data_IF_725720568456
#
_entry.id   IF_725720568456
#
_cell.length_a   1.000
_cell.length_b   1.000
_cell.length_c   1.000
_cell.angle_alpha   90.00
_cell.angle_beta   90.00
_cell.angle_gamma   90.00
#
_symmetry.space_group_name_H-M   'P 1'
#
loop_
_entity.id
_entity.type
_entity.pdbx_description
1 polymer ?
#
# COMPACT_ATOMS: atom_id res chain seq x y z
N UNK A 1 -2.78 48.29 -14.46
CA UNK A 1 -2.99 49.42 -15.86
C UNK A 1 -2.97 48.14 -17.06
N UNK A 2 -4.42 47.87 -17.44
CA UNK A 2 -4.84 47.21 -18.73
C UNK A 2 -4.76 45.81 -18.96
N UNK A 3 -5.70 45.31 -18.90
CA UNK A 3 -6.84 45.17 -18.71
C UNK A 3 -7.61 45.57 -20.39
N UNK A 4 -7.91 43.78 -20.97
CA UNK A 4 -8.63 43.48 -22.48
C UNK A 4 -9.19 42.32 -22.24
N UNK A 5 -10.19 41.33 -22.29
CA UNK A 5 -10.82 41.68 -23.35
C UNK A 5 -11.03 41.89 -25.17
N UNK A 6 -11.98 41.19 -25.61
CA UNK A 6 -12.57 40.25 -25.86
C UNK A 6 -13.13 39.52 -27.22
N UNK A 7 -13.60 38.98 -27.61
CA UNK A 7 -14.85 38.05 -26.84
C UNK A 7 -15.32 37.27 -27.72
N UNK A 8 -15.92 36.19 -27.88
CA UNK A 8 -16.47 35.15 -28.70
C UNK A 8 -16.63 33.70 -28.37
N UNK A 9 -17.11 32.64 -28.23
CA UNK A 9 -18.16 32.37 -27.90
C UNK A 9 -19.11 31.06 -28.24
N UNK A 10 -19.66 30.66 -27.16
CA UNK A 10 -20.16 29.10 -28.13
C UNK A 10 -20.45 28.23 -29.22
N UNK A 11 -20.04 27.02 -28.83
CA UNK A 11 -20.25 25.93 -29.55
C UNK A 11 -20.98 24.83 -28.65
N UNK A 12 -21.53 23.73 -29.00
CA UNK A 12 -21.50 22.86 -27.95
C UNK A 12 -20.77 22.37 -27.41
N UNK A 13 -20.09 22.32 -26.08
CA UNK A 13 -19.77 21.40 -25.26
C UNK A 13 -21.19 20.78 -24.67
N UNK A 14 -21.18 19.41 -25.25
CA UNK A 14 -22.04 18.26 -25.01
C UNK A 14 -22.05 17.71 -23.45
N UNK A 15 -23.09 17.42 -23.09
CA UNK A 15 -23.12 16.88 -21.71
C UNK A 15 -22.84 15.52 -22.07
N UNK A 16 -21.93 15.36 -22.50
CA UNK A 16 -21.50 13.67 -23.01
C UNK A 16 -20.40 12.98 -22.15
N UNK A 17 -19.97 13.68 -20.92
CA UNK A 17 -19.22 13.24 -19.38
C UNK A 17 -18.97 11.80 -18.88
N UNK A 18 -20.37 10.97 -18.98
CA UNK A 18 -20.77 9.84 -18.13
C UNK A 18 -20.86 8.44 -19.00
N UNK A 19 -20.02 8.75 -20.47
CA UNK A 19 -19.64 7.27 -20.81
C UNK A 19 -18.86 6.68 -20.03
N UNK A 20 -19.63 5.21 -20.44
CA UNK A 20 -19.45 4.14 -19.57
C UNK A 20 -17.84 3.46 -19.58
N UNK A 21 -17.31 3.93 -20.86
CA UNK A 21 -15.78 3.41 -21.37
C UNK A 21 -15.04 3.99 -20.19
N UNK A 22 -15.08 5.21 -19.18
CA UNK A 22 -14.08 5.68 -18.71
C UNK A 22 -14.94 5.29 -17.08
N UNK A 23 -15.97 4.11 -16.73
CA UNK A 23 -16.45 3.96 -15.19
C UNK A 23 -15.82 2.64 -14.94
N UNK A 24 -14.78 3.54 -13.54
CA UNK A 24 -14.50 2.85 -12.65
C UNK A 24 -14.86 1.57 -11.65
N UNK A 25 -14.36 0.55 -11.65
CA UNK A 25 -15.07 -0.23 -10.19
C UNK A 25 -15.23 0.39 -9.04
N UNK A 26 -14.58 1.70 -9.05
CA UNK A 26 -15.43 2.30 -7.63
C UNK A 26 -16.82 3.16 -7.79
N UNK A 27 -16.30 3.82 -9.18
CA UNK A 27 -17.42 4.50 -9.43
C UNK A 27 -18.68 3.77 -9.39
N UNK A 28 -18.24 2.57 -9.66
CA UNK A 28 -19.67 1.94 -9.72
C UNK A 28 -19.99 1.37 -8.04
N UNK A 29 -19.27 1.04 -7.57
CA UNK A 29 -19.48 1.06 -5.64
C UNK A 29 -20.12 2.09 -5.25
N UNK A 30 -19.76 3.26 -5.77
CA UNK A 30 -19.93 4.79 -5.59
C UNK A 30 -21.82 4.75 -5.94
N UNK A 31 -22.32 4.18 -7.22
CA UNK A 31 -23.54 4.30 -7.87
C UNK A 31 -24.38 3.45 -6.79
N UNK A 32 -24.19 2.42 -6.33
CA UNK A 32 -24.54 0.77 -5.63
C UNK A 32 -24.85 1.56 -4.45
N UNK A 33 -24.04 2.33 -3.72
CA UNK A 33 -23.86 2.66 -2.36
C UNK A 33 -24.89 4.26 -2.20
N UNK A 34 -25.32 4.67 -3.66
CA UNK A 34 -26.27 5.59 -3.06
C UNK A 34 -27.47 5.24 -3.27
N UNK A 35 -27.74 4.44 -4.75
CA UNK A 35 -28.88 3.04 -4.53
C UNK A 35 -29.33 2.49 -3.67
N UNK A 36 -28.21 1.71 -2.35
CA UNK A 36 -28.52 0.90 -1.40
C UNK A 36 -29.07 2.21 -0.41
N UNK A 37 -28.71 3.47 0.09
CA UNK A 37 -29.21 5.04 1.08
C UNK A 37 -30.39 5.10 0.51
N UNK A 38 -30.87 5.15 -0.65
CA UNK A 38 -32.17 5.46 -1.01
C UNK A 38 -33.33 4.07 -0.89
N UNK A 39 -32.80 2.80 -1.13
CA UNK A 39 -33.53 1.50 -0.88
C UNK A 39 -34.02 1.74 0.74
N UNK A 40 -32.68 2.21 2.01
CA UNK A 40 -33.12 2.21 3.13
C UNK A 40 -34.04 2.57 3.47
N UNK A 41 -34.08 4.31 3.11
CA UNK A 41 -35.37 5.08 3.15
C UNK A 41 -36.38 4.54 2.72
N UNK A 42 -36.40 4.20 1.85
CA UNK A 42 -37.57 3.13 1.11
C UNK A 42 -38.12 2.29 1.86
N UNK A 43 -37.37 1.36 2.09
CA UNK A 43 -38.22 0.70 3.01
C UNK A 43 -38.32 0.72 4.53
N UNK A 44 -37.34 1.45 5.43
CA UNK A 44 -38.53 2.28 6.45
C UNK A 44 -39.44 3.31 6.49
N UNK A 45 -39.97 4.11 5.29
CA UNK A 45 -40.96 4.64 5.00
C UNK A 45 -42.22 3.46 4.63
N UNK A 46 -41.60 2.37 3.74
CA UNK A 46 -42.71 1.36 3.44
C UNK A 46 -43.15 0.66 4.82
N UNK A 47 -42.15 0.22 6.07
CA UNK A 47 -42.44 -0.07 7.15
C UNK A 47 -43.47 0.86 7.75
N UNK A 48 -43.66 2.15 8.09
CA UNK A 48 -44.41 2.72 8.35
C UNK A 48 -45.75 2.99 7.43
N UNK A 49 -45.72 3.15 6.83
CA UNK A 49 -47.13 2.50 5.88
C UNK A 49 -47.60 1.38 5.97
N UNK A 50 -47.18 0.03 6.09
CA UNK A 50 -47.30 -0.86 6.25
C UNK A 50 -48.17 -1.12 7.83
N UNK A 51 -47.50 -0.47 8.69
CA UNK A 51 -47.63 -0.81 9.99
C UNK A 51 -49.44 0.63 9.67
N UNK A 52 -49.26 1.72 9.20
CA UNK A 52 -50.23 2.45 9.56
C UNK A 52 -52.14 1.82 8.52
N UNK A 53 -51.17 1.05 7.58
CA UNK A 53 -52.45 0.21 6.66
C UNK A 53 -52.91 -0.81 7.44
N UNK A 54 -52.34 -1.70 8.29
CA UNK A 54 -52.29 -3.07 9.03
C UNK A 54 -53.52 -1.97 10.39
N UNK A 55 -52.88 -0.92 11.24
CA UNK A 55 -53.63 -0.01 11.81
C UNK A 55 -55.35 0.09 11.35
N UNK A 56 -55.08 0.73 10.17
CA UNK A 56 -56.32 0.82 9.98
C UNK A 56 -57.48 -0.18 9.13
N UNK A 57 -57.19 -1.54 8.89
CA UNK A 57 -57.62 -2.18 8.87
C UNK A 57 -58.14 -3.13 9.89
N UNK A 58 -57.49 -2.73 10.87
CA UNK A 58 -58.31 -3.56 12.72
C UNK A 58 -58.91 -2.47 12.70
N UNK A 59 -58.89 -1.68 12.44
CA UNK A 59 -60.32 -0.11 12.77
C UNK A 59 -61.56 -0.53 12.28
N UNK A 60 -61.18 -0.97 11.07
CA UNK A 60 -62.41 -1.02 9.96
C UNK A 60 -62.78 -2.40 10.36
N UNK A 61 -62.61 -3.65 10.65
CA UNK A 61 -62.96 -4.37 11.50
C UNK A 61 -63.38 -3.93 12.19
N UNK A 62 -63.29 -3.58 13.64
CA UNK A 62 -63.62 -3.18 14.75
C UNK A 62 -65.39 -2.65 14.79
N UNK A 63 -65.02 -1.57 13.63
CA UNK A 63 -66.47 -1.09 13.61
C UNK A 63 -67.32 -1.99 12.76
N UNK A 64 -66.86 -3.16 12.02
CA UNK A 64 -67.83 -3.58 11.41
C UNK A 64 -68.24 -4.71 12.40
N UNK A 65 -67.76 -5.04 13.68
CA UNK A 65 -67.98 -5.93 14.07
C UNK A 65 -68.79 -5.14 15.48
N UNK A 66 -68.75 -3.90 15.69
CA UNK A 66 -69.89 -2.93 16.43
C UNK A 66 -70.76 -2.24 16.23
N UNK A 67 -71.54 -2.63 14.78
CA UNK A 67 -72.38 -1.82 14.26
C UNK A 67 -72.49 -0.49 14.02
N UNK A 68 -70.88 0.22 13.78
CA UNK A 68 -71.19 1.64 13.50
C UNK A 68 -71.58 2.31 12.05
N UNK A 69 -72.16 3.80 12.14
CA UNK A 69 -73.03 4.06 11.27
C UNK A 69 -72.31 4.10 10.06
N UNK A 70 -72.63 3.93 8.91
CA UNK A 70 -72.68 3.01 7.61
C UNK A 70 -71.41 4.34 7.05
N UNK A 71 -71.73 5.92 7.17
CA UNK A 71 -71.11 6.89 6.71
C UNK A 71 -69.66 6.83 7.50
N UNK A 72 -69.60 6.34 8.96
CA UNK A 72 -68.38 5.96 9.26
C UNK A 72 -67.71 4.65 9.31
N UNK A 73 -68.23 3.75 8.52
CA UNK A 73 -67.62 2.67 8.37
C UNK A 73 -67.13 3.20 6.60
N UNK A 74 -68.03 3.66 5.36
CA UNK A 74 -67.44 4.18 4.41
C UNK A 74 -66.31 5.11 4.65
N UNK A 75 -66.18 6.14 5.35
CA UNK A 75 -65.18 6.78 5.67
C UNK A 75 -64.00 6.28 6.12
N UNK A 76 -63.92 4.87 6.79
CA UNK A 76 -62.69 4.51 6.98
C UNK A 76 -62.39 3.33 6.16
N UNK A 77 -63.29 2.64 5.36
CA UNK A 77 -63.12 1.72 4.15
C UNK A 77 -62.77 2.73 3.20
N UNK A 78 -62.73 3.78 2.78
CA UNK A 78 -62.05 4.74 1.67
C UNK A 78 -60.47 5.29 2.21
N UNK A 79 -60.04 5.55 3.17
CA UNK A 79 -58.85 5.59 4.05
C UNK A 79 -58.06 4.12 3.77
N UNK A 80 -58.96 3.06 4.46
CA UNK A 80 -57.72 1.30 4.26
C UNK A 80 -57.46 1.35 2.62
N UNK A 81 -58.43 1.74 1.71
CA UNK A 81 -58.16 1.54 -0.04
C UNK A 81 -57.02 2.57 -0.47
N UNK A 82 -57.25 3.35 0.30
CA UNK A 82 -56.09 4.91 0.02
C UNK A 82 -54.90 4.39 0.34
N UNK A 83 -54.53 4.12 1.52
CA UNK A 83 -53.25 3.56 2.05
C UNK A 83 -53.19 2.33 1.57
N UNK A 84 -54.06 1.32 1.13
CA UNK A 84 -53.33 0.31 0.20
C UNK A 84 -52.75 0.95 -0.97
N UNK A 85 -53.65 1.47 -1.72
CA UNK A 85 -53.11 2.31 -2.85
C UNK A 85 -51.82 2.42 -3.32
N UNK A 86 -51.54 3.26 -1.80
CA UNK A 86 -50.45 3.90 -1.58
C UNK A 86 -48.74 3.11 -1.45
N UNK A 87 -49.09 1.88 -0.12
CA UNK A 87 -48.47 0.95 0.06
C UNK A 87 -47.96 0.05 -1.23
N UNK A 88 -48.53 -0.24 -2.19
CA UNK A 88 -48.55 -0.82 -3.37
C UNK A 88 -47.19 -0.13 -4.54
N UNK A 89 -47.93 1.17 -4.51
CA UNK A 89 -46.58 2.35 -5.06
C UNK A 89 -45.77 2.85 -4.52
N UNK A 90 -45.38 2.27 -3.35
CA UNK A 90 -44.24 2.42 -2.30
C UNK A 90 -43.46 1.18 -2.05
N UNK A 91 -44.46 -0.01 -2.72
CA UNK A 91 -44.12 -0.95 -2.83
C UNK A 91 -42.81 -1.30 -4.58
N UNK A 92 -44.16 -0.66 -5.56
CA UNK A 92 -43.40 -1.12 -6.87
C UNK A 92 -42.21 0.31 -6.63
N UNK A 93 -41.82 1.35 -6.26
CA UNK A 93 -41.03 2.21 -6.16
C UNK A 93 -39.54 1.51 -5.59
N UNK A 94 -39.44 0.35 -4.06
CA UNK A 94 -38.90 0.11 -3.73
C UNK A 94 -38.07 -0.94 -4.83
N UNK A 95 -38.99 -2.28 -5.51
CA UNK A 95 -38.99 -3.13 -6.59
C UNK A 95 -38.12 -2.66 -7.29
N UNK A 96 -38.40 -1.62 -7.69
CA UNK A 96 -37.35 -0.75 -8.78
C UNK A 96 -36.38 -0.25 -8.69
N UNK A 97 -36.48 0.20 -7.18
CA UNK A 97 -34.79 0.24 -6.40
C UNK A 97 -33.71 -0.91 -6.57
N UNK A 98 -34.60 -1.86 -5.84
CA UNK A 98 -33.88 -3.01 -5.90
C UNK A 98 -33.13 -4.25 -7.27
N UNK A 99 -34.19 -3.72 -8.55
CA UNK A 99 -33.84 -4.10 -9.77
C UNK A 99 -32.77 -3.21 -10.24
N UNK A 100 -32.80 -1.91 -9.96
CA UNK A 100 -31.49 -1.31 -10.34
C UNK A 100 -30.15 -1.52 -9.48
N UNK A 101 -29.99 -1.78 -8.20
CA UNK A 101 -29.05 -2.06 -7.36
C UNK A 101 -28.55 -3.73 -8.13
N UNK A 102 -29.60 -4.83 -8.54
CA UNK A 102 -28.87 -5.81 -8.94
C UNK A 102 -28.16 -5.87 -10.23
N UNK A 103 -28.92 -4.66 -11.30
CA UNK A 103 -28.50 -4.23 -12.63
C UNK A 103 -27.17 -3.90 -12.77
N UNK A 104 -26.78 -2.92 -11.60
CA UNK A 104 -25.56 -2.08 -11.11
C UNK A 104 -24.51 -3.63 -10.38
N UNK A 105 -25.02 -4.11 -10.20
CA UNK A 105 -23.95 -5.58 -9.12
C UNK A 105 -23.98 -6.67 -10.73
N UNK A 106 -24.41 -6.78 -11.29
CA UNK A 106 -24.84 -8.27 -12.29
C UNK A 106 -23.75 -7.44 -13.73
N UNK A 107 -24.21 -6.40 -14.03
CA UNK A 107 -24.13 -5.93 -15.62
C UNK A 107 -22.74 -4.59 -14.98
N UNK A 108 -22.77 -4.19 -14.61
CA UNK A 108 -21.49 -3.40 -14.37
C UNK A 108 -20.41 -3.78 -13.76
N UNK A 109 -21.07 -4.08 -12.26
CA UNK A 109 -19.64 -4.23 -10.94
C UNK A 109 -19.20 -5.88 -11.63
N UNK A 110 -19.87 -6.63 -11.94
CA UNK A 110 -19.23 -8.14 -12.23
C UNK A 110 -18.22 -8.15 -13.49
N UNK A 111 -18.35 -7.85 -14.73
CA UNK A 111 -17.68 -7.92 -15.63
C UNK A 111 -16.43 -6.51 -15.33
N UNK A 112 -16.39 -5.60 -14.49
CA UNK A 112 -15.31 -5.13 -13.85
C UNK A 112 -14.23 -5.83 -13.41
N UNK A 113 -15.07 -6.49 -12.80
CA UNK A 113 -14.47 -7.29 -11.38
C UNK A 113 -13.68 -8.88 -12.53
N UNK A 114 -14.58 -9.21 -13.56
CA UNK A 114 -13.85 -10.48 -14.19
C UNK A 114 -12.45 -9.96 -14.77
N UNK A 115 -12.54 -8.29 -15.86
CA UNK A 115 -11.65 -7.83 -16.25
C UNK A 115 -9.89 -7.26 -14.98
N UNK A 116 -10.60 -7.01 -14.14
CA UNK A 116 -9.68 -7.15 -12.65
C UNK A 116 -8.76 -8.06 -12.74
N UNK A 117 -9.38 -9.51 -12.58
CA UNK A 117 -8.63 -10.68 -12.26
C UNK A 117 -7.44 -11.34 -12.78
N UNK A 118 -8.75 -11.41 -14.41
CA UNK A 118 -7.62 -11.36 -15.50
C UNK A 118 -6.47 -10.91 -15.88
N UNK A 119 -6.17 -9.22 -15.93
CA UNK A 119 -5.58 -8.24 -15.79
C UNK A 119 -4.53 -8.35 -14.74
N UNK A 120 -4.93 -8.45 -13.41
CA UNK A 120 -4.07 -9.42 -12.49
C UNK A 120 -3.01 -10.86 -12.53
N UNK A 121 -3.43 -11.58 -13.31
CA UNK A 121 -3.44 -13.09 -13.41
C UNK A 121 -2.29 -12.24 -14.86
N UNK A 122 -2.19 -11.51 -15.71
CA UNK A 122 -1.31 -10.96 -16.42
C UNK A 122 -0.34 -10.44 -15.44
N UNK A 123 -0.65 -9.46 -14.78
CA UNK A 123 0.53 -8.97 -14.13
C UNK A 123 1.65 -9.93 -13.16
N UNK A 124 1.12 -11.12 -12.70
CA UNK A 124 1.55 -11.71 -11.90
C UNK A 124 2.11 -12.96 -12.89
N UNK A 125 2.10 -13.31 -14.20
CA UNK A 125 2.10 -13.71 -15.32
C UNK A 125 3.82 -12.98 -15.72
N UNK A 126 3.60 -12.16 -15.41
CA UNK A 126 4.91 -11.36 -16.59
C UNK A 126 5.75 -10.72 -15.27
N UNK A 127 5.60 -10.52 -13.45
CA UNK A 127 6.27 -11.02 -12.67
C UNK A 127 6.94 -12.26 -12.38
N UNK A 128 6.80 -13.02 -12.77
CA UNK A 128 6.98 -14.31 -12.30
C UNK A 128 8.17 -14.60 -13.78
N UNK A 129 8.22 -14.28 -14.85
CA UNK A 129 8.86 -14.15 -15.77
C UNK A 129 9.88 -13.40 -15.60
N UNK A 130 9.90 -12.28 -15.11
CA UNK A 130 10.59 -11.55 -14.44
C UNK A 130 11.92 -11.91 -12.85
N UNK A 131 11.31 -12.66 -12.26
CA UNK A 131 11.58 -13.49 -11.04
C UNK A 131 12.15 -14.78 -11.75
N UNK A 132 11.75 -15.25 -12.56
CA UNK A 132 12.43 -16.13 -13.22
C UNK A 132 13.85 -15.93 -13.93
N UNK A 133 14.15 -14.78 -14.30
CA UNK A 133 15.39 -14.21 -15.20
C UNK A 133 16.31 -13.71 -13.94
N UNK A 134 15.76 -12.83 -12.84
CA UNK A 134 16.43 -12.59 -12.06
C UNK A 134 17.01 -13.84 -10.91
N UNK A 135 16.51 -14.97 -10.92
CA UNK A 135 16.81 -15.90 -10.74
C UNK A 135 18.04 -16.61 -11.11
N UNK A 136 18.32 -16.88 -12.69
CA UNK A 136 19.19 -17.46 -13.12
C UNK A 136 20.22 -16.52 -13.41
N UNK A 137 20.31 -15.07 -13.08
CA UNK A 137 21.06 -14.54 -13.23
C UNK A 137 21.75 -14.54 -11.48
N UNK A 138 20.72 -14.39 -10.01
CA UNK A 138 21.45 -14.83 -8.97
C UNK A 138 22.49 -16.12 -8.87
N UNK A 139 21.70 -17.30 -9.70
CA UNK A 139 22.22 -18.66 -9.56
C UNK A 139 23.53 -18.86 -10.68
N UNK A 140 23.66 -17.67 -11.16
CA UNK A 140 24.69 -17.50 -12.38
C UNK A 140 25.90 -16.59 -11.47
N UNK A 141 25.73 -15.97 -10.72
CA UNK A 141 26.34 -14.98 -9.78
C UNK A 141 27.19 -15.73 -8.82
N UNK A 142 26.68 -16.95 -8.21
CA UNK A 142 27.22 -17.91 -7.79
C UNK A 142 29.03 -18.46 -8.12
N UNK A 143 28.99 -18.47 -9.53
CA UNK A 143 30.21 -19.09 -10.52
C UNK A 143 30.96 -17.95 -11.03
N UNK A 144 30.69 -16.36 -9.99
CA UNK A 144 31.69 -15.44 -10.94
C UNK A 144 33.22 -15.37 -9.54
N UNK A 145 34.05 -15.45 -10.26
CA UNK A 145 35.21 -15.40 -9.10
C UNK A 145 35.70 -14.05 -8.80
N UNK A 146 35.47 -14.04 -7.47
CA UNK A 146 35.90 -12.80 -6.72
C UNK A 146 37.21 -12.82 -6.48
N UNK A 147 38.35 -13.53 -6.63
CA UNK A 147 39.42 -13.10 -6.46
C UNK A 147 40.28 -11.94 -6.49
N UNK A 148 39.98 -11.47 -7.40
CA UNK A 148 40.21 -10.12 -8.18
C UNK A 148 39.69 -9.03 -7.78
N UNK A 149 38.58 -9.10 -6.71
CA UNK A 149 38.10 -7.68 -6.56
C UNK A 149 38.93 -7.30 -5.61
N UNK A 150 38.65 -5.76 -5.54
CA UNK A 150 39.45 -5.20 -4.58
C UNK A 150 38.13 -5.78 -3.00
N UNK A 151 39.17 -5.74 -2.00
CA UNK A 151 38.45 -6.26 -1.00
C UNK A 151 37.83 -5.15 0.19
N UNK A 152 38.31 -3.63 -0.14
CA UNK A 152 38.31 -2.54 0.88
C UNK A 152 36.83 -2.12 0.15
N UNK A 153 35.86 -1.72 1.59
CA UNK A 153 34.80 -1.01 1.21
C UNK A 153 35.29 0.46 0.94
N UNK A 154 34.55 0.81 0.06
CA UNK A 154 34.63 2.41 -0.25
C UNK A 154 32.95 3.03 0.14
N UNK A 155 33.24 4.25 -0.07
CA UNK A 155 32.18 5.55 0.43
C UNK A 155 30.92 4.96 -0.23
N UNK A 156 31.12 4.77 -2.34
CA UNK A 156 30.79 4.51 -3.02
C UNK A 156 29.46 2.26 -3.18
N UNK A 157 30.42 2.17 -2.20
CA UNK A 157 30.30 0.27 -1.84
C UNK A 157 29.22 0.66 -0.79
N UNK A 158 29.16 1.08 0.16
CA UNK A 158 28.58 1.59 1.20
C UNK A 158 26.87 2.59 0.71
N UNK A 159 27.42 3.53 0.24
CA UNK A 159 26.03 4.15 -0.03
C UNK A 159 25.22 3.34 -1.04
N UNK A 160 25.68 2.54 -1.88
CA UNK A 160 24.85 1.71 -3.14
C UNK A 160 24.57 0.28 -2.21
N UNK A 161 24.92 0.23 -0.96
CA UNK A 161 24.51 -1.06 -0.37
C UNK A 161 23.90 -0.33 0.71
N UNK A 162 23.37 0.36 1.16
CA UNK A 162 22.03 1.45 1.97
C UNK A 162 20.99 1.17 0.82
N UNK A 163 21.19 1.89 -0.59
CA UNK A 163 20.05 1.97 -1.58
C UNK A 163 19.22 0.90 -1.90
N UNK A 164 20.35 -0.67 -1.65
CA UNK A 164 19.48 -1.41 -2.01
C UNK A 164 19.12 -1.74 -1.12
N UNK A 165 19.30 -1.75 0.45
CA UNK A 165 18.51 -2.01 1.71
C UNK A 165 17.76 -1.09 1.55
N UNK A 166 17.10 0.03 1.10
CA UNK A 166 16.19 0.70 1.70
C UNK A 166 15.00 0.14 0.54
N UNK A 167 15.31 -0.04 -0.75
CA UNK A 167 14.82 -0.62 -2.10
C UNK A 167 14.02 -1.82 -1.70
N UNK A 168 14.98 -2.82 -0.97
CA UNK A 168 14.68 -4.06 -0.31
C UNK A 168 13.31 -4.05 0.61
N UNK A 169 13.68 -2.94 1.38
CA UNK A 169 12.52 -2.92 2.68
C UNK A 169 11.47 -2.11 2.08
N UNK A 170 11.33 -1.30 1.64
CA UNK A 170 10.24 -0.85 0.84
C UNK A 170 9.44 -1.84 0.17
N UNK A 171 10.07 -2.78 -0.76
CA UNK A 171 9.30 -4.08 -1.60
C UNK A 171 8.58 -5.18 -0.59
N UNK A 172 8.75 -4.91 0.65
CA UNK A 172 8.56 -6.22 1.82
C UNK A 172 7.74 -5.36 2.13
N UNK A 173 7.44 -3.94 2.49
CA UNK A 173 6.38 -3.08 2.84
C UNK A 173 5.42 -3.01 2.15
N UNK A 174 5.57 -3.03 0.76
CA UNK A 174 4.68 -2.60 -0.37
C UNK A 174 4.21 -4.17 -0.88
N UNK A 175 4.73 -5.13 -0.65
CA UNK A 175 4.37 -6.30 -0.73
C UNK A 175 2.95 -6.79 0.13
N UNK A 176 3.69 -6.86 1.38
CA UNK A 176 2.72 -6.84 2.52
C UNK A 176 1.34 -6.01 2.61
N UNK A 177 1.43 -5.03 2.21
CA UNK A 177 0.24 -4.09 1.41
C UNK A 177 -0.51 -4.44 0.44
N UNK A 178 0.42 -4.80 -0.41
CA UNK A 178 -0.83 -5.78 -1.90
C UNK A 178 -1.20 -6.52 -1.19
N UNK A 179 -1.20 -7.52 -0.51
CA UNK A 179 -1.51 -8.55 -0.40
C UNK A 179 -2.91 -8.43 0.99
N UNK A 180 -2.90 -7.45 1.99
CA UNK A 180 -3.78 -7.56 2.68
C UNK A 180 -4.90 -7.04 2.06
N UNK A 181 -4.62 -5.56 1.32
CA UNK A 181 -5.30 -4.75 0.81
C UNK A 181 -5.92 -5.78 -0.32
N UNK A 182 -5.57 -6.70 -0.80
CA UNK A 182 -6.38 -7.70 -1.77
C UNK A 182 -7.28 -8.70 -1.20
N UNK A 183 -6.71 -8.96 -0.04
CA UNK A 183 -7.96 -10.19 1.33
C UNK A 183 -8.58 -9.47 1.60
N UNK A 184 -8.53 -7.89 2.61
CA UNK A 184 -9.15 -7.22 2.41
C UNK A 184 -10.21 -6.61 1.55
N UNK A 185 -9.66 -6.13 0.50
CA UNK A 185 -11.18 -6.04 -0.39
C UNK A 185 -12.08 -7.10 -0.66
N UNK A 186 -11.54 -8.48 -0.84
CA UNK A 186 -12.82 -9.32 -1.23
C UNK A 186 -13.11 -10.03 0.16
N UNK A 187 -12.53 -9.93 0.99
CA UNK A 187 -14.03 -9.78 2.45
C UNK A 187 -14.99 -9.21 2.72
N UNK A 188 -14.66 -7.66 1.87
CA UNK A 188 -15.55 -6.78 1.91
C UNK A 188 -16.46 -6.89 1.25
N UNK A 189 -16.31 -7.06 -0.31
CA UNK A 189 -17.08 -7.42 -1.52
C UNK A 189 -18.07 -8.73 -1.12
N UNK A 190 -17.48 -10.07 -0.55
CA UNK A 190 -17.90 -11.26 -0.03
C UNK A 190 -19.23 -10.65 1.24
N UNK A 191 -18.65 -9.88 1.71
CA UNK A 191 -19.69 -9.33 3.13
C UNK A 191 -20.61 -8.92 2.86
N UNK A 192 -20.21 -7.70 1.64
CA UNK A 192 -21.52 -7.11 1.44
C UNK A 192 -22.73 -7.86 0.55
N UNK A 193 -21.89 -8.42 -0.49
CA UNK A 193 -22.72 -9.64 -1.16
C UNK A 193 -23.51 -9.80 -0.61
N UNK A 194 -23.25 -11.03 0.33
CA UNK A 194 -24.23 -11.81 1.75
C UNK A 194 -25.31 -10.63 2.34
N UNK A 195 -25.37 -10.00 2.50
CA UNK A 195 -26.17 -8.79 2.83
C UNK A 195 -27.42 -8.30 1.89
N UNK A 196 -26.49 -8.24 0.64
CA UNK A 196 -27.30 -7.95 -0.22
C UNK A 196 -28.08 -8.65 -1.02
N UNK A 197 -28.06 -10.00 -1.48
CA UNK A 197 -28.32 -10.76 -1.79
C UNK A 197 -30.21 -11.38 -0.37
N UNK A 198 -30.24 -10.82 0.08
CA UNK A 198 -30.98 -11.27 1.60
C UNK A 198 -32.60 -10.48 0.50
N UNK A 199 -33.22 -11.14 0.65
CA UNK A 199 -34.89 -10.81 0.12
C UNK A 199 -36.23 -9.75 1.32
N UNK A 200 -36.00 -8.97 0.84
CA UNK A 200 -36.58 -7.93 1.48
C UNK A 200 -38.40 -8.59 1.28
N UNK A 201 -38.70 -8.77 2.06
CA UNK A 201 -40.81 -9.37 2.74
C UNK A 201 -41.17 -8.23 2.25
N UNK A 202 -41.78 -8.87 1.00
CA UNK A 202 -42.71 -7.82 0.39
C UNK A 202 -44.01 -8.26 1.16
N UNK A 203 -44.62 -8.62 1.99
CA UNK A 203 -45.85 -8.45 3.29
C UNK A 203 -47.00 -8.23 3.27
N UNK A 204 -47.46 -8.67 1.29
CA UNK A 204 -48.76 -8.96 1.13
C UNK A 204 -49.15 -9.99 0.25
N UNK A 205 -48.91 -11.24 0.73
CA UNK A 205 -49.86 -12.15 0.25
C UNK A 205 -49.35 -11.87 -1.55
N UNK A 206 -47.90 -12.29 -1.83
CA UNK A 206 -47.73 -13.22 -2.83
C UNK A 206 -47.85 -13.39 -4.45
N UNK A 207 -49.26 -11.98 -4.54
CA UNK A 207 -49.40 -11.91 -5.92
C UNK A 207 -49.59 -10.35 -6.41
N UNK A 208 -48.62 -9.48 -6.04
CA UNK A 208 -47.49 -8.63 -6.65
C UNK A 208 -46.98 -8.92 -8.00
N UNK A 209 -46.75 -9.12 -9.34
CA UNK A 209 -46.31 -9.71 -10.24
C UNK A 209 -44.12 -9.60 -9.97
N UNK A 210 -43.99 -9.48 -9.09
CA UNK A 210 -42.72 -9.07 -9.70
C UNK A 210 -41.70 -10.31 -9.60
N UNK A 211 -40.54 -10.40 -10.67
CA UNK A 211 -40.17 -11.28 -11.69
C UNK A 211 -39.60 -12.39 -10.34
N UNK A 212 -39.23 -13.52 -10.28
CA UNK A 212 -38.00 -14.48 -9.49
C UNK A 212 -36.91 -14.01 -9.39
N UNK A 213 -36.50 -13.31 -8.58
CA UNK A 213 -35.09 -13.03 -8.20
C UNK A 213 -34.30 -13.98 -8.44
N UNK A 214 -32.70 -13.50 -9.44
CA UNK A 214 -32.15 -14.32 -10.02
C UNK A 214 -31.39 -15.48 -8.57
N UNK A 215 -31.46 -16.90 -8.16
CA UNK A 215 -31.34 -17.07 -7.31
C UNK A 215 -29.64 -17.42 -6.76
N UNK A 216 -28.78 -17.35 -7.60
CA UNK A 216 -27.50 -16.80 -8.18
C UNK A 216 -26.91 -16.12 -8.98
N UNK A 217 -26.70 -15.02 -8.18
CA UNK A 217 -25.66 -14.05 -9.24
C UNK A 217 -24.38 -14.53 -9.93
N UNK A 218 -24.15 -14.20 -10.93
CA UNK A 218 -22.75 -14.36 -11.52
C UNK A 218 -21.56 -14.54 -10.47
N UNK A 219 -21.37 -12.84 -10.24
CA UNK A 219 -20.63 -12.39 -9.14
C UNK A 219 -20.22 -13.74 -7.55
N UNK A 220 -21.67 -14.13 -7.28
CA UNK A 220 -21.40 -14.86 -6.22
C UNK A 220 -20.30 -16.10 -6.70
N UNK A 221 -20.24 -16.85 -7.68
CA UNK A 221 -19.12 -17.45 -7.74
C UNK A 221 -17.78 -17.00 -8.27
N UNK A 222 -17.82 -15.85 -8.76
CA UNK A 222 -16.11 -15.37 -8.98
C UNK A 222 -15.85 -15.03 -7.23
N UNK A 223 -16.57 -14.12 -6.38
CA UNK A 223 -16.24 -13.69 -5.19
C UNK A 223 -16.05 -14.80 -4.08
N UNK A 224 -16.48 -16.10 -4.24
CA UNK A 224 -16.49 -16.75 -3.32
C UNK A 224 -14.91 -17.66 -3.77
N UNK A 225 -15.08 -18.04 -5.37
CA UNK A 225 -13.68 -18.80 -5.51
C UNK A 225 -12.45 -18.02 -5.42
N UNK A 226 -12.53 -16.64 -5.64
CA UNK A 226 -11.13 -15.49 -5.43
C UNK A 226 -11.12 -15.40 -4.07
N UNK A 227 -12.13 -15.39 -3.00
CA UNK A 227 -11.44 -15.98 -1.35
C UNK A 227 -11.08 -16.73 -0.94
N UNK A 228 -11.50 -18.01 -1.08
CA UNK A 228 -11.20 -18.70 -1.31
C UNK A 228 -9.53 -19.55 -1.57
N UNK A 229 -9.11 -18.61 -2.97
CA UNK A 229 -7.81 -18.88 -3.59
C UNK A 229 -6.95 -18.25 -2.60
N UNK A 230 -7.46 -16.91 -2.50
CA UNK A 230 -6.35 -15.74 -1.75
C UNK A 230 -6.50 -16.09 0.24
N UNK A 231 -7.52 -16.40 0.77
CA UNK A 231 -7.15 -16.91 2.20
C UNK A 231 -6.02 -18.25 1.81
N UNK A 232 -6.31 -18.92 1.08
CA UNK A 232 -5.16 -20.29 0.72
C UNK A 232 -3.54 -19.81 -0.07
N UNK A 233 -3.49 -18.90 -0.18
CA UNK A 233 -2.20 -17.91 -0.69
C UNK A 233 -1.04 -18.29 0.47
N UNK A 234 0.05 -18.90 -0.10
CA UNK A 234 1.10 -19.09 1.06
C UNK A 234 2.18 -17.95 1.11
N UNK A 235 1.60 -16.24 1.04
CA UNK A 235 2.57 -15.35 1.04
C UNK A 235 3.14 -14.67 2.21
N UNK A 236 3.13 -15.50 3.25
CA UNK A 236 4.02 -15.32 4.56
C UNK A 236 5.50 -15.69 4.38
N UNK A 237 5.78 -16.68 3.19
CA UNK A 237 7.18 -17.62 2.78
C UNK A 237 7.87 -16.36 1.92
N UNK A 238 6.85 -16.08 1.16
CA UNK A 238 7.74 -14.41 -0.14
C UNK A 238 8.22 -13.37 0.93
N UNK A 239 6.80 -13.20 2.05
CA UNK A 239 7.15 -11.52 2.95
C UNK A 239 8.30 -11.79 3.69
N UNK A 240 8.61 -13.60 4.69
CA UNK A 240 9.81 -13.77 5.23
C UNK A 240 11.33 -13.60 4.52
N UNK A 241 10.89 -14.02 3.48
CA UNK A 241 12.63 -14.13 2.10
C UNK A 241 12.53 -12.74 2.14
N UNK A 242 12.14 -11.99 2.00
CA UNK A 242 12.51 -10.61 1.53
C UNK A 242 12.49 -9.76 2.61
N UNK A 243 11.85 -10.02 3.86
CA UNK A 243 12.10 -9.33 5.02
C UNK A 243 13.50 -9.94 5.38
N UNK A 244 14.17 -11.09 5.55
CA UNK A 244 15.76 -11.92 5.88
C UNK A 244 16.30 -10.99 5.04
N UNK A 245 16.16 -10.88 3.42
CA UNK A 245 16.84 -10.41 2.71
C UNK A 245 17.53 -8.98 2.94
N UNK A 246 16.29 -7.97 3.83
CA UNK A 246 16.65 -7.03 4.28
C UNK A 246 17.41 -7.00 5.39
N UNK A 247 17.31 -8.00 6.51
CA UNK A 247 18.30 -8.10 7.16
C UNK A 247 19.60 -8.27 7.25
N UNK A 248 19.81 -9.16 6.00
CA UNK A 248 21.28 -9.88 5.65
C UNK A 248 21.56 -8.68 4.90
N UNK A 249 21.30 -7.53 4.11
CA UNK A 249 21.60 -6.29 3.85
C UNK A 249 22.00 -5.43 4.66
N UNK A 250 21.25 -5.09 5.77
CA UNK A 250 21.46 -4.21 6.85
C UNK A 250 22.71 -5.07 8.10
N UNK A 251 23.05 -6.28 7.94
CA UNK A 251 24.12 -6.62 8.53
C UNK A 251 25.39 -6.34 7.25
N UNK A 252 25.24 -6.49 6.22
CA UNK A 252 26.31 -5.83 5.68
C UNK A 252 26.71 -4.02 5.36
N UNK A 253 25.30 -3.57 5.34
CA UNK A 253 25.40 -2.14 5.55
C UNK A 253 26.59 -1.67 7.33
N UNK A 254 26.21 -2.42 8.16
CA UNK A 254 26.68 -1.94 9.15
C UNK A 254 28.29 -2.97 9.68
N UNK A 255 28.25 -3.21 9.18
CA UNK A 255 30.35 -3.96 8.28
C UNK A 255 30.88 -3.03 7.89
N UNK A 256 29.95 -2.67 6.80
CA UNK A 256 30.81 -1.41 5.56
C UNK A 256 30.77 0.36 6.47
N UNK A 257 30.26 0.32 7.52
CA UNK A 257 30.43 1.96 8.55
C UNK A 257 31.52 1.11 9.50
N UNK A 258 31.29 0.06 9.47
CA UNK A 258 33.01 -0.71 10.54
C UNK A 258 34.53 -0.30 9.84
N UNK A 259 34.22 -0.67 8.78
CA UNK A 259 35.29 -0.87 7.65
C UNK A 259 35.78 0.16 7.44
N UNK A 260 35.08 1.18 7.25
CA UNK A 260 35.35 2.21 6.80
C UNK A 260 35.43 3.40 8.28
N UNK A 261 35.15 3.21 9.18
CA UNK A 261 35.46 3.46 10.56
C UNK A 261 37.46 2.91 11.26
N UNK A 262 37.01 1.83 10.68
CA UNK A 262 38.69 1.86 10.53
C UNK A 262 39.81 1.96 9.48
N UNK A 263 39.59 1.82 8.32
CA UNK A 263 39.84 2.69 7.17
C UNK A 263 40.24 3.98 7.69
N UNK A 264 39.91 4.73 8.29
CA UNK A 264 40.10 6.18 8.39
C UNK A 264 40.69 6.50 9.89
N UNK A 265 40.84 5.68 10.77
CA UNK A 265 42.12 5.45 11.76
C UNK A 265 43.16 4.87 11.17
N UNK A 266 43.18 4.13 10.49
CA UNK A 266 44.40 3.68 9.37
C UNK A 266 44.94 4.81 9.13
N UNK A 267 44.14 5.34 8.26
CA UNK A 267 44.79 6.66 7.29
C UNK A 267 44.88 7.56 8.39
N UNK A 268 44.73 7.79 9.73
CA UNK A 268 45.22 8.80 10.53
C UNK A 268 46.40 8.08 11.20
N UNK A 269 46.77 7.02 11.61
CA UNK A 269 47.80 6.52 12.42
C UNK A 269 48.75 6.68 11.14
N UNK A 270 48.59 6.28 10.14
CA UNK A 270 49.67 6.27 8.48
C UNK A 270 50.46 8.21 8.78
N UNK A 271 48.88 9.43 8.54
CA UNK A 271 49.80 10.43 8.72
C UNK A 271 50.33 11.29 9.71
N UNK A 272 50.13 10.45 10.83
CA UNK A 272 50.75 10.58 12.19
C UNK A 272 52.04 10.17 11.90
N UNK A 273 52.48 8.39 11.54
CA UNK A 273 53.80 8.03 11.38
C UNK A 273 54.30 8.65 10.35
N UNK A 274 53.84 9.25 9.27
CA UNK A 274 54.75 9.79 8.04
C UNK A 274 55.14 11.85 8.38
N UNK A 275 54.17 12.09 9.40
CA UNK A 275 54.59 13.76 9.80
C UNK A 275 56.14 13.57 11.08
N UNK A 276 56.08 12.50 11.41
CA UNK A 276 56.60 12.28 12.64
C UNK A 276 58.11 11.51 11.68
N UNK A 277 57.82 10.71 11.39
CA UNK A 277 59.12 10.42 9.75
C UNK A 277 59.87 12.07 9.21
N UNK A 278 59.16 12.45 8.84
CA UNK A 278 59.39 14.18 8.29
C UNK A 278 60.30 15.13 9.29
N UNK A 279 59.81 14.87 10.41
CA UNK A 279 60.03 15.91 11.75
C UNK A 279 61.48 14.90 12.38
N UNK A 280 61.73 13.99 12.27
CA UNK A 280 62.43 13.07 12.61
C UNK A 280 64.01 13.48 11.21
N UNK A 281 63.62 13.27 10.06
CA UNK A 281 64.25 13.61 9.04
C UNK A 281 64.25 14.80 9.05
N UNK A 282 64.00 16.16 9.13
CA UNK A 282 64.40 17.66 9.15
C UNK A 282 65.41 17.63 10.67
N UNK A 283 64.69 17.01 11.61
CA UNK A 283 65.44 17.07 13.03
C UNK A 283 67.49 16.87 12.51
N UNK A 284 66.95 15.46 12.05
CA UNK A 284 68.48 14.45 11.74
C UNK A 284 69.28 15.56 10.76
N UNK A 285 68.82 15.96 9.60
CA UNK A 285 69.62 17.04 8.49
C UNK A 285 70.19 18.18 9.48
N UNK A 286 68.98 19.39 10.30
CA UNK A 286 69.69 20.11 11.00
C UNK A 286 70.87 19.71 12.25
N UNK A 287 70.70 18.67 12.45
CA UNK A 287 71.89 18.05 13.28
C UNK A 287 72.58 17.96 12.90
N UNK A 288 72.57 16.97 11.85
CA UNK A 288 74.18 17.09 10.62
C UNK A 288 74.62 17.78 10.42
N UNK A 289 74.24 18.93 9.99
CA UNK A 289 74.59 19.80 9.31
C UNK A 289 75.53 20.69 10.32
N UNK A 290 74.56 21.27 11.58
CA UNK A 290 75.26 21.95 12.74
C UNK A 290 76.63 20.79 13.38
N UNK A 291 76.49 19.48 13.56
CA UNK A 291 77.78 18.68 13.94
C UNK A 291 78.24 18.76 12.60
N UNK A 292 78.56 19.05 11.23
CA UNK A 292 79.53 19.68 10.52
C UNK A 292 79.86 20.67 10.74
N UNK A 293 79.47 21.88 11.11
CA UNK A 293 80.12 23.18 10.64
C UNK A 293 80.41 23.25 12.33
N UNK A 294 80.08 22.32 13.62
CA UNK A 294 80.45 22.57 15.44
C UNK A 294 82.00 21.64 15.08
N UNK A 295 82.37 20.94 14.14
CA UNK A 295 83.63 20.13 13.97
C UNK A 295 84.77 21.53 13.32
N UNK A 296 84.39 22.55 12.99
CA UNK A 296 85.14 23.43 12.67
C UNK A 296 85.63 24.36 14.24
N UNK A 297 85.06 24.01 15.18
CA UNK A 297 84.92 24.87 16.59
C UNK A 297 85.69 24.14 17.53
N UNK A 298 86.73 24.06 18.70
CA UNK A 298 86.81 23.96 19.87
C UNK A 298 85.78 23.45 20.83
N UNK A 299 85.99 21.99 21.28
CA UNK A 299 85.14 21.45 22.15
C UNK A 299 84.70 22.14 23.48
N UNK A 300 84.02 22.68 23.68
CA UNK A 300 82.81 23.27 25.17
C UNK A 300 82.33 21.87 25.45
N UNK A 301 82.37 21.60 27.08
CA UNK A 301 81.66 21.15 27.56
C UNK A 301 79.78 21.75 28.14
N UNK A 302 78.84 20.90 27.72
CA UNK A 302 77.67 20.72 28.13
C UNK A 302 76.52 20.66 27.29
N UNK A 303 75.85 19.65 28.38
CA UNK A 303 74.48 18.91 27.66
C UNK A 303 74.53 17.81 27.76
N UNK A 304 73.12 17.21 27.61
CA UNK A 304 72.78 15.78 28.08
C UNK A 304 73.30 14.54 26.69
N UNK A 305 73.66 13.60 27.00
CA UNK A 305 73.94 12.63 26.41
C UNK A 305 73.73 12.81 25.03
N UNK A 306 73.95 12.89 24.01
CA UNK A 306 73.45 13.56 22.45
C UNK A 306 72.90 12.42 21.98
N UNK A 307 73.21 10.95 22.15
CA UNK A 307 72.81 9.84 21.78
C UNK A 307 71.19 9.38 22.15
N UNK A 308 71.10 10.24 23.52
CA UNK A 308 69.81 10.14 24.53
C UNK A 308 68.83 10.48 23.54
N UNK A 309 69.09 11.57 22.81
CA UNK A 309 68.46 12.32 22.20
C UNK A 309 68.23 11.34 20.81
N UNK A 310 69.05 11.18 20.62
CA UNK A 310 68.79 10.51 19.03
C UNK A 310 67.97 9.16 19.40
N UNK A 311 68.02 8.46 20.57
CA UNK A 311 67.06 7.14 20.78
C UNK A 311 65.85 7.72 21.06
N UNK A 312 65.70 8.84 21.58
CA UNK A 312 64.52 9.08 22.51
C UNK A 312 63.59 9.79 21.17
N UNK A 313 63.97 10.52 20.00
CA UNK A 313 63.87 10.96 18.63
C UNK A 313 63.12 9.31 17.68
N UNK A 314 64.13 8.84 17.98
CA UNK A 314 64.07 7.41 16.77
C UNK A 314 62.62 6.45 17.35
N UNK A 315 62.63 6.48 19.13
CA UNK A 315 61.78 5.62 19.91
C UNK A 315 60.21 6.31 19.04
N UNK A 316 60.22 7.53 19.34
CA UNK A 316 58.89 8.43 18.53
C UNK A 316 58.37 7.79 17.57
N UNK A 317 59.52 7.86 16.59
CA UNK A 317 58.81 7.44 15.33
C UNK A 317 58.26 5.65 15.03
N UNK A 318 59.39 4.96 15.98
CA UNK A 318 59.18 3.62 16.16
C UNK A 318 57.61 3.37 16.90
N UNK A 319 57.30 3.80 17.89
CA UNK A 319 56.24 3.80 18.59
C UNK A 319 55.05 4.37 17.67
N UNK A 320 55.23 4.91 16.52
CA UNK A 320 54.16 5.26 16.31
C UNK A 320 53.60 4.41 14.60
N UNK A 321 55.15 3.30 14.34
CA UNK A 321 55.13 2.50 13.26
C UNK A 321 54.34 1.19 14.18
N UNK A 322 53.99 1.37 15.40
CA UNK A 322 53.62 -0.09 16.09
C UNK A 322 51.93 0.26 16.46
N UNK A 323 51.27 1.15 15.30
CA UNK A 323 49.88 1.91 15.94
C UNK A 323 49.16 2.16 14.43
#
# INVERSE_FOLDING_TARGET
NRSFRGLTNNEDFKDDFDSEENETHATVLDKLLAWEKKLYDEVKAGEIMKFDYQRKVALLNKQKKRGSSIESLEKTKAAVSHLHTRYIVDMQSMDSTVSEINRLRDEQLYPKLVALVDAMAMMWNVMREHHESQKKMADALRLVDISQSTKETTDHHHERTIQLWVVVQEWHTQFDKMVNYQKEYIRALNSWLKLNLIPIESSLKEKVSSPPRAQNPPIQGLLLAWHDLLEKLPDEHAKSAIFNFAAVLHTIVQQQEDELKLRAKAEESRRDLEKKRRQFEKWYHEYTEKRMSANEMEPGEDGIPKDELMVEREFVVENAKKK
#
